data_IF_008937064041
#
_entry.id   IF_008937064041
#
_cell.length_a   1.000
_cell.length_b   1.000
_cell.length_c   1.000
_cell.angle_alpha   90.00
_cell.angle_beta   90.00
_cell.angle_gamma   90.00
#
_symmetry.space_group_name_H-M   'P 1'
#
loop_
_entity.id
_entity.type
_entity.pdbx_description
1 polymer ?
#
# COMPACT_ATOMS: atom_id res chain seq x y z
N UNK A 1 -6.77 -21.98 22.45
CA UNK A 1 -7.79 -22.34 21.62
C UNK A 1 -7.16 -21.98 19.95
N UNK A 2 -7.77 -22.99 19.47
CA UNK A 2 -7.10 -23.11 17.65
C UNK A 2 -7.85 -22.20 16.90
N UNK A 3 -7.79 -21.39 16.38
CA UNK A 3 -8.33 -20.50 15.93
C UNK A 3 -8.32 -21.05 14.51
N UNK A 4 -9.46 -21.09 13.69
CA UNK A 4 -10.09 -20.75 12.06
C UNK A 4 -9.81 -19.74 11.42
N UNK A 5 -8.54 -19.82 10.01
CA UNK A 5 -8.94 -18.24 9.71
C UNK A 5 -9.75 -18.32 8.51
N UNK A 6 -11.22 -17.98 8.63
CA UNK A 6 -12.19 -17.49 7.67
C UNK A 6 -11.66 -16.27 6.71
N UNK A 7 -11.62 -16.50 5.32
CA UNK A 7 -11.33 -15.53 4.35
C UNK A 7 -12.60 -15.50 3.37
N UNK A 8 -12.79 -14.59 2.70
CA UNK A 8 -14.22 -14.00 2.14
C UNK A 8 -13.48 -12.48 2.17
N UNK A 9 -15.41 -11.78 1.15
CA UNK A 9 -15.38 -10.09 1.34
C UNK A 9 -16.76 -10.27 2.16
N UNK A 10 -16.76 -9.07 2.86
CA UNK A 10 -17.42 -8.58 3.87
C UNK A 10 -18.96 -7.79 2.84
N UNK A 11 -20.04 -8.99 2.80
CA UNK A 11 -21.02 -8.65 2.02
C UNK A 11 -22.11 -7.61 2.56
N UNK A 12 -21.94 -7.56 3.95
CA UNK A 12 -22.65 -6.71 5.16
C UNK A 12 -22.44 -6.94 6.52
N UNK A 13 -22.73 -6.29 7.32
CA UNK A 13 -22.57 -6.57 8.85
C UNK A 13 -23.41 -5.44 9.14
N UNK A 14 -24.10 -5.89 10.81
CA UNK A 14 -24.87 -5.37 11.50
C UNK A 14 -23.70 -4.74 13.64
N UNK A 15 -24.57 -4.85 14.54
CA UNK A 15 -23.76 -4.71 15.49
C UNK A 15 -23.12 -5.42 16.32
N UNK A 16 -23.46 -6.82 16.05
CA UNK A 16 -23.13 -8.31 16.31
C UNK A 16 -22.45 -9.21 15.22
N UNK A 17 -23.06 -9.09 13.81
CA UNK A 17 -22.81 -10.17 13.02
C UNK A 17 -22.23 -9.44 11.80
N UNK A 18 -21.50 -10.52 11.00
CA UNK A 18 -20.83 -10.13 9.40
C UNK A 18 -21.48 -11.03 8.98
N UNK A 19 -22.12 -10.68 8.36
CA UNK A 19 -22.10 -11.68 6.36
C UNK A 19 -20.62 -11.66 5.88
N UNK A 20 -20.15 -12.94 5.72
CA UNK A 20 -18.92 -12.96 4.56
C UNK A 20 -19.16 -14.27 3.84
N UNK A 21 -18.61 -13.46 2.35
CA UNK A 21 -18.87 -14.18 1.38
C UNK A 21 -17.54 -14.54 0.71
N UNK A 22 -17.34 -16.09 0.89
CA UNK A 22 -16.74 -16.57 -0.43
C UNK A 22 -17.42 -17.36 -1.33
N UNK A 23 -17.21 -18.57 -1.46
CA UNK A 23 -18.51 -19.05 -2.75
C UNK A 23 -20.05 -19.13 -2.01
N UNK A 24 -20.30 -19.18 -1.03
CA UNK A 24 -21.44 -18.90 -0.25
C UNK A 24 -21.37 -17.82 0.69
N UNK A 25 -22.76 -17.11 1.30
CA UNK A 25 -22.59 -15.60 2.20
C UNK A 25 -22.66 -16.81 3.91
N UNK A 26 -21.95 -16.56 4.16
CA UNK A 26 -22.35 -16.90 5.94
C UNK A 26 -22.28 -16.42 6.82
N UNK A 27 -23.39 -16.30 7.93
CA UNK A 27 -23.07 -15.24 9.57
C UNK A 27 -22.00 -15.62 10.12
N UNK A 28 -20.98 -14.71 10.71
CA UNK A 28 -20.18 -14.73 11.60
C UNK A 28 -20.19 -13.97 12.71
N UNK A 29 -20.40 -14.51 14.03
CA UNK A 29 -20.55 -13.47 15.07
C UNK A 29 -19.41 -12.80 15.20
N UNK A 30 -19.35 -11.94 16.15
CA UNK A 30 -18.35 -11.04 16.55
C UNK A 30 -17.85 -11.63 17.62
N UNK A 31 -18.25 -11.99 18.52
CA UNK A 31 -18.05 -12.58 19.67
C UNK A 31 -16.83 -13.38 19.92
N UNK A 32 -16.80 -14.27 18.21
CA UNK A 32 -16.11 -15.29 17.98
C UNK A 32 -14.71 -15.15 17.34
N UNK A 33 -14.84 -13.98 16.37
CA UNK A 33 -13.03 -12.96 16.06
C UNK A 33 -12.64 -12.60 16.46
N UNK A 34 -11.31 -12.97 16.98
CA UNK A 34 -10.17 -11.87 17.70
C UNK A 34 -9.35 -10.99 16.53
N UNK A 35 -9.42 -11.51 15.57
CA UNK A 35 -8.58 -10.66 14.43
C UNK A 35 -9.25 -10.33 13.03
N UNK A 36 -9.41 -9.03 12.61
CA UNK A 36 -9.57 -8.70 11.23
C UNK A 36 -8.43 -8.36 10.13
N UNK A 37 -8.02 -8.92 9.52
CA UNK A 37 -6.76 -8.58 8.72
C UNK A 37 -7.27 -8.04 7.12
N UNK A 38 -7.11 -7.01 6.59
CA UNK A 38 -7.30 -6.52 5.27
C UNK A 38 -6.37 -7.39 4.31
N UNK A 39 -6.90 -7.67 3.11
CA UNK A 39 -6.06 -8.09 2.12
C UNK A 39 -5.06 -7.12 1.86
N UNK A 40 -4.63 -5.79 1.84
CA UNK A 40 -4.22 -4.90 1.08
C UNK A 40 -4.38 -3.73 2.51
N UNK A 41 -3.51 -2.29 2.56
CA UNK A 41 -3.95 -1.24 3.47
C UNK A 41 -5.33 -0.65 3.10
N UNK A 42 -6.19 -0.64 3.96
CA UNK A 42 -7.34 0.57 3.61
C UNK A 42 -7.39 1.76 3.65
N UNK A 43 -7.35 2.74 2.60
CA UNK A 43 -6.93 4.08 2.69
C UNK A 43 -8.34 4.67 3.79
N UNK A 44 -8.31 4.84 4.82
CA UNK A 44 -9.34 5.98 5.39
C UNK A 44 -9.09 7.34 4.92
N UNK A 45 -9.93 7.72 4.19
CA UNK A 45 -10.85 9.33 3.82
C UNK A 45 -10.66 10.10 5.88
N UNK A 46 -9.93 10.06 6.77
CA UNK A 46 -9.50 11.26 7.51
C UNK A 46 -9.70 12.12 6.72
N UNK A 47 -10.86 13.27 7.10
CA UNK A 47 -11.73 14.59 6.35
C UNK A 47 -10.11 15.37 6.62
N UNK A 48 -9.26 15.74 6.12
CA UNK A 48 -8.27 16.53 5.87
C UNK A 48 -8.62 17.33 4.29
N UNK A 49 -9.54 18.00 4.64
CA UNK A 49 -10.19 18.56 3.10
C UNK A 49 -9.32 19.81 3.53
N UNK A 50 -7.92 19.75 3.16
CA UNK A 50 -6.87 21.08 3.50
C UNK A 50 -5.97 21.69 2.67
N UNK A 51 -6.07 21.86 1.59
CA UNK A 51 -6.03 22.68 0.31
C UNK A 51 -3.84 22.71 1.10
N UNK A 52 -3.51 22.65 -0.48
CA UNK A 52 -2.17 22.83 -0.15
C UNK A 52 -1.05 22.54 -2.05
N UNK A 53 -1.60 22.72 -2.91
CA UNK A 53 -1.45 23.65 -3.31
C UNK A 53 -0.02 23.75 -3.69
N UNK A 54 0.48 23.26 -4.80
CA UNK A 54 2.27 23.50 -6.10
C UNK A 54 3.55 23.89 -5.03
N UNK A 55 4.60 23.17 -5.14
CA UNK A 55 5.73 23.55 -4.64
C UNK A 55 6.48 22.79 -5.71
N UNK A 56 6.77 23.73 -6.76
CA UNK A 56 8.18 22.67 -7.91
C UNK A 56 9.06 22.09 -7.02
N UNK A 57 9.48 20.97 -7.93
CA UNK A 57 10.98 20.61 -8.36
C UNK A 57 12.00 21.93 -8.24
N UNK A 58 13.25 21.52 -7.47
CA UNK A 58 14.01 21.57 -7.68
C UNK A 58 15.32 20.70 -7.41
N UNK A 59 15.45 19.87 -8.93
CA UNK A 59 16.48 19.45 -8.95
C UNK A 59 17.82 19.79 -9.01
N UNK A 60 19.13 18.09 -8.56
CA UNK A 60 20.18 19.48 -8.09
C UNK A 60 21.09 17.83 -8.39
N UNK A 61 21.18 17.98 -9.69
CA UNK A 61 22.56 16.66 -10.01
C UNK A 61 23.66 17.29 -10.71
N UNK A 62 24.77 16.64 -10.41
CA UNK A 62 26.20 16.75 -10.72
C UNK A 62 27.04 16.58 -9.22
N UNK A 63 27.96 15.82 -10.25
CA UNK A 63 28.74 15.58 -11.56
C UNK A 63 29.23 14.47 -11.17
N UNK A 64 29.54 13.44 -12.67
CA UNK A 64 30.61 12.12 -12.70
C UNK A 64 32.12 12.69 -12.92
N UNK A 65 33.61 11.56 -12.42
CA UNK A 65 34.45 11.62 -12.62
C UNK A 65 34.59 10.28 -13.20
N UNK A 66 35.03 10.47 -14.72
CA UNK A 66 35.61 8.78 -14.69
C UNK A 66 36.05 9.53 -16.54
N UNK A 67 37.45 8.70 -16.58
CA UNK A 67 38.61 8.72 -17.55
C UNK A 67 39.22 10.39 -17.53
N UNK A 68 40.87 9.91 -17.92
CA UNK A 68 41.74 9.94 -19.25
C UNK A 68 42.07 8.88 -19.53
N UNK A 69 42.38 8.12 -20.79
CA UNK A 69 43.02 7.62 -21.45
C UNK A 69 42.84 7.67 -22.69
N UNK A 70 43.98 7.80 -23.32
CA UNK A 70 45.45 7.77 -24.30
C UNK A 70 44.30 8.98 -25.76
N UNK A 71 45.00 9.25 -26.65
CA UNK A 71 46.32 9.01 -27.02
C UNK A 71 46.42 9.39 -28.47
N UNK A 72 47.41 10.08 -29.11
CA UNK A 72 48.05 10.17 -30.58
C UNK A 72 48.97 11.45 -30.34
N UNK A 73 50.48 11.02 -30.69
CA UNK A 73 50.90 10.48 -31.58
C UNK A 73 50.78 11.47 -33.18
N UNK A 74 51.83 12.16 -33.82
CA UNK A 74 52.09 12.94 -34.97
C UNK A 74 51.63 14.35 -35.02
N UNK A 75 52.77 15.39 -34.78
CA UNK A 75 52.89 16.23 -36.59
C UNK A 75 53.73 17.36 -36.35
N UNK A 76 54.84 17.75 -36.75
CA UNK A 76 55.73 18.49 -36.61
C UNK A 76 57.23 19.73 -36.00
#
# INVERSE_FOLDING_TARGET
MNGIKLQGQIESFDQFVILLKNTVSQMVYKHAISTVVPSRPVSHHSGNAGTGSAGSSYHHGGQAASQPTQGSDDAE
#
